data_IF_061035857667
#
_entry.id   IF_061035857667
#
_cell.length_a   1.000
_cell.length_b   1.000
_cell.length_c   1.000
_cell.angle_alpha   90.00
_cell.angle_beta   90.00
_cell.angle_gamma   90.00
#
_symmetry.space_group_name_H-M   'P 1'
#
loop_
_entity.id
_entity.type
_entity.pdbx_description
1 polymer ?
#
# COMPACT_ATOMS: atom_id res chain seq x y z
N UNK A 1 18.49 42.99 -1.85
CA UNK A 1 18.11 42.78 -1.09
C UNK A 1 17.58 40.95 -1.92
N UNK A 2 18.15 40.01 -2.36
CA UNK A 2 18.01 39.05 -3.18
C UNK A 2 17.42 37.78 -2.38
N UNK A 3 15.95 37.42 -2.73
CA UNK A 3 15.46 36.48 -2.72
C UNK A 3 15.84 34.95 -2.76
N UNK A 4 16.13 34.56 -1.85
CA UNK A 4 16.81 33.12 -1.90
C UNK A 4 15.52 32.32 -3.34
N UNK A 5 15.95 31.91 -4.49
CA UNK A 5 15.54 31.21 -5.56
C UNK A 5 14.28 30.26 -5.19
N UNK A 6 13.00 29.76 -5.09
CA UNK A 6 12.37 28.86 -4.64
C UNK A 6 12.85 27.38 -4.89
N UNK A 7 13.70 27.07 -5.99
CA UNK A 7 14.28 25.80 -6.61
C UNK A 7 15.47 25.64 -5.49
N UNK A 8 16.01 26.35 -4.74
CA UNK A 8 17.09 25.94 -4.10
C UNK A 8 16.34 25.86 -2.65
N UNK A 9 15.43 26.09 -2.49
CA UNK A 9 14.44 25.63 -1.20
C UNK A 9 13.86 24.33 -1.61
N UNK A 10 13.57 24.03 -2.22
CA UNK A 10 12.79 22.33 -3.00
C UNK A 10 13.86 21.89 -3.07
N UNK A 11 15.26 22.03 -3.58
CA UNK A 11 16.39 21.03 -3.73
C UNK A 11 16.73 20.91 -2.44
N UNK A 12 16.49 21.61 -1.22
CA UNK A 12 17.08 21.63 -0.15
C UNK A 12 16.07 20.59 0.76
N UNK A 13 14.88 20.78 0.29
CA UNK A 13 13.88 19.71 1.00
C UNK A 13 13.82 17.81 -0.13
N UNK A 14 14.47 17.76 -0.89
CA UNK A 14 14.59 16.72 -1.37
C UNK A 14 15.96 16.06 -0.62
N UNK A 15 15.60 15.40 0.79
CA UNK A 15 16.66 14.95 1.38
C UNK A 15 17.49 13.74 0.75
N UNK A 16 18.88 14.09 0.44
CA UNK A 16 19.68 13.36 -0.40
C UNK A 16 20.25 11.71 0.36
N UNK A 17 19.75 10.94 0.83
CA UNK A 17 20.13 10.18 1.74
C UNK A 17 21.37 8.80 1.46
N UNK A 18 21.95 9.43 2.17
CA UNK A 18 23.54 8.83 1.22
C UNK A 18 24.45 7.95 1.80
N UNK A 19 23.45 6.62 2.28
CA UNK A 19 23.84 5.71 2.91
C UNK A 19 22.85 4.78 2.69
N UNK A 20 21.87 4.85 1.30
CA UNK A 20 21.40 3.30 0.79
C UNK A 20 22.60 3.17 -0.92
N UNK A 21 22.31 2.33 -0.52
CA UNK A 21 23.16 1.06 -1.70
C UNK A 21 21.90 1.40 -2.97
N UNK A 22 22.26 2.01 -3.91
CA UNK A 22 21.72 1.96 -4.86
C UNK A 22 21.07 3.17 -5.85
N UNK A 23 21.18 4.04 -5.48
CA UNK A 23 20.82 5.27 -5.87
C UNK A 23 21.01 5.91 -6.87
N UNK A 24 21.85 5.72 -8.28
CA UNK A 24 22.68 6.55 -8.96
C UNK A 24 21.63 7.40 -9.44
N UNK A 25 21.89 8.85 -9.21
CA UNK A 25 21.19 10.02 -10.02
C UNK A 25 19.08 10.04 -9.61
N UNK A 26 18.76 9.54 -8.85
CA UNK A 26 17.48 9.38 -8.58
C UNK A 26 16.66 10.51 -7.49
N UNK A 27 15.48 10.76 -8.02
CA UNK A 27 14.84 11.57 -6.97
C UNK A 27 14.19 10.41 -6.37
N UNK A 28 14.50 11.08 -4.67
CA UNK A 28 14.00 10.36 -3.46
C UNK A 28 12.73 10.84 -3.41
N UNK A 29 11.60 9.84 -3.06
CA UNK A 29 10.27 10.78 -2.90
C UNK A 29 9.87 9.67 -1.79
N UNK A 30 9.21 10.28 -0.43
CA UNK A 30 8.42 9.06 0.49
C UNK A 30 6.99 8.93 -0.08
N UNK A 31 6.70 7.66 -0.35
CA UNK A 31 5.42 7.06 -0.31
C UNK A 31 5.15 6.54 1.19
N UNK A 32 3.62 6.82 1.68
CA UNK A 32 3.02 6.09 2.58
C UNK A 32 2.27 5.34 2.15
N UNK A 33 2.20 4.09 2.71
CA UNK A 33 1.13 2.76 2.51
C UNK A 33 0.95 2.11 3.61
N UNK A 34 -0.49 1.28 3.83
CA UNK A 34 -0.82 0.75 4.81
C UNK A 34 -1.96 0.17 5.07
N UNK A 35 -2.25 -0.84 5.71
CA UNK A 35 -3.48 -2.35 5.39
C UNK A 35 -4.19 -1.56 6.79
N UNK A 36 -5.30 -1.24 6.36
CA UNK A 36 -6.11 -1.64 8.01
C UNK A 36 -7.22 -2.58 7.65
N UNK A 37 -6.96 -3.10 8.83
CA UNK A 37 -7.98 -4.19 9.37
C UNK A 37 -8.55 -3.71 10.47
N UNK A 38 -10.25 -4.29 10.67
CA UNK A 38 -11.15 -3.72 11.52
C UNK A 38 -12.13 -5.02 11.79
N UNK A 39 -12.32 -5.53 13.02
CA UNK A 39 -13.04 -6.51 13.55
C UNK A 39 -14.07 -5.93 13.92
N UNK A 40 -14.61 -7.65 13.96
CA UNK A 40 -16.97 -7.35 14.08
C UNK A 40 -17.04 -6.03 15.30
N UNK A 41 -16.03 -6.27 16.31
CA UNK A 41 -16.46 -5.50 17.64
C UNK A 41 -16.00 -4.15 17.41
N UNK A 42 -15.25 -3.16 15.74
CA UNK A 42 -14.84 -2.22 15.44
C UNK A 42 -13.62 -2.00 15.91
N UNK A 43 -12.49 -2.58 16.81
CA UNK A 43 -10.94 -2.51 17.08
C UNK A 43 -10.30 -2.64 15.63
N UNK A 44 -9.79 -1.00 14.84
CA UNK A 44 -9.05 -0.88 14.13
C UNK A 44 -7.53 -0.84 14.31
N UNK A 45 -6.79 -1.45 13.46
CA UNK A 45 -5.26 -1.65 13.20
C UNK A 45 -4.37 -1.50 12.34
N UNK A 46 -3.84 -0.68 12.27
CA UNK A 46 -3.02 -1.21 10.89
C UNK A 46 -1.49 -1.81 10.85
N UNK A 47 -1.47 -2.89 9.98
CA UNK A 47 -0.37 -4.09 10.25
C UNK A 47 0.99 -3.21 9.94
N UNK A 48 1.85 -3.65 10.39
CA UNK A 48 3.25 -3.42 9.90
C UNK A 48 4.30 -4.55 8.98
N UNK A 49 3.49 -5.40 8.86
CA UNK A 49 4.32 -6.72 8.35
C UNK A 49 2.88 -8.03 8.23
N UNK A 50 2.95 -9.16 7.51
CA UNK A 50 2.50 -10.10 7.41
C UNK A 50 2.10 -10.98 8.59
N UNK A 51 3.33 -11.31 9.10
CA UNK A 51 3.23 -11.63 10.62
C UNK A 51 2.60 -10.95 11.72
N UNK A 52 1.67 -9.61 11.63
CA UNK A 52 1.56 -8.72 12.36
C UNK A 52 0.40 -9.33 13.21
N UNK A 53 0.90 -9.49 14.69
CA UNK A 53 -0.41 -9.80 15.80
C UNK A 53 -1.08 -8.11 16.30
N UNK A 54 -2.16 -8.01 16.23
CA UNK A 54 -2.59 -6.36 16.83
C UNK A 54 -2.22 -6.60 18.11
N UNK A 55 -1.70 -5.84 18.94
CA UNK A 55 -1.00 -5.80 20.44
C UNK A 55 -1.78 -4.77 21.14
N UNK A 56 -2.17 -4.58 22.65
CA UNK A 56 -2.32 -3.12 23.12
C UNK A 56 -1.47 -2.37 23.38
N UNK A 57 -0.32 -2.39 22.96
CA UNK A 57 1.00 -1.45 23.78
C UNK A 57 1.52 -1.55 21.86
N UNK A 58 1.00 -0.38 21.57
CA UNK A 58 1.87 0.24 20.07
C UNK A 58 2.96 1.70 20.35
N UNK A 59 2.60 1.74 21.25
CA UNK A 59 3.28 3.19 22.07
C UNK A 59 4.89 3.15 21.93
N UNK A 60 5.74 3.65 21.20
CA UNK A 60 6.95 3.70 21.35
C UNK A 60 7.89 3.05 20.39
N UNK A 61 6.78 2.63 19.25
CA UNK A 61 7.48 0.97 18.04
C UNK A 61 8.30 2.67 17.00
N UNK A 62 8.94 2.44 16.22
CA UNK A 62 9.37 3.40 15.12
C UNK A 62 9.21 2.60 13.89
N UNK A 63 7.90 3.45 13.14
CA UNK A 63 7.50 3.16 11.93
C UNK A 63 8.02 2.86 10.80
N UNK A 64 9.42 3.17 10.82
CA UNK A 64 10.09 3.23 9.79
C UNK A 64 10.12 2.11 8.99
N UNK A 65 9.95 1.71 7.43
CA UNK A 65 10.85 0.86 6.69
C UNK A 65 8.95 -0.41 7.06
N UNK A 66 8.64 0.11 8.12
CA UNK A 66 6.82 -0.97 7.59
C UNK A 66 6.40 -0.75 6.24
N UNK A 67 5.98 0.64 6.09
CA UNK A 67 5.68 0.65 4.69
C UNK A 67 6.08 -0.13 3.20
N UNK A 68 7.21 -0.29 3.36
CA UNK A 68 8.17 -0.81 2.42
C UNK A 68 8.01 -2.47 2.77
N UNK A 69 8.10 -2.82 3.88
CA UNK A 69 8.11 -4.33 4.30
C UNK A 69 6.61 -4.71 3.86
N UNK A 70 5.48 -4.08 4.21
CA UNK A 70 4.21 -4.17 3.79
C UNK A 70 4.30 -4.12 2.32
N UNK A 71 4.73 -3.62 1.66
CA UNK A 71 4.89 -2.90 -0.29
C UNK A 71 5.68 -4.88 -0.67
N UNK A 72 6.35 -5.46 0.17
CA UNK A 72 7.33 -5.87 -0.07
C UNK A 72 6.51 -7.71 0.09
N UNK A 73 5.25 -7.71 0.85
CA UNK A 73 4.75 -8.94 0.92
C UNK A 73 3.28 -9.11 0.44
N UNK A 74 3.29 -10.41 0.50
CA UNK A 74 1.81 -10.72 0.64
C UNK A 74 1.09 -9.99 1.70
N UNK A 75 -0.13 -9.76 2.09
CA UNK A 75 -0.13 -8.99 3.15
C UNK A 75 -2.03 -10.18 3.52
N UNK A 76 -2.29 -10.85 4.53
CA UNK A 76 -2.99 -11.51 4.85
C UNK A 76 -4.39 -10.52 4.77
N UNK A 77 -5.35 -11.37 4.31
CA UNK A 77 -7.18 -11.10 4.36
C UNK A 77 -7.43 -11.09 5.88
N UNK A 78 -7.06 -11.74 6.52
CA UNK A 78 -7.24 -11.61 7.77
C UNK A 78 -6.19 -11.67 8.65
N UNK A 79 -6.56 -11.01 10.39
CA UNK A 79 -5.64 -10.98 10.89
C UNK A 79 -6.36 -11.47 12.54
N UNK A 80 -5.53 -12.07 13.42
CA UNK A 80 -6.00 -11.80 14.74
C UNK A 80 -6.28 -10.73 15.65
N UNK A 81 -7.60 -10.15 16.54
CA UNK A 81 -7.67 -8.67 16.72
C UNK A 81 -7.60 -9.42 18.37
N UNK A 82 -6.65 -7.82 19.11
CA UNK A 82 -6.65 -8.16 20.53
C UNK A 82 -7.78 -7.89 21.45
N UNK A 83 -8.85 -7.81 20.92
CA UNK A 83 -10.16 -8.21 21.68
C UNK A 83 -10.08 -9.52 21.77
N UNK A 84 -9.37 -10.75 21.47
CA UNK A 84 -9.25 -12.07 21.34
C UNK A 84 -9.91 -12.05 23.21
N UNK A 85 -10.99 -13.03 23.72
CA UNK A 85 -11.41 -13.71 24.91
C UNK A 85 -10.67 -15.07 25.21
N UNK A 86 -10.87 -15.34 26.09
CA UNK A 86 -10.32 -16.75 26.93
C UNK A 86 -10.93 -17.87 26.26
N UNK A 87 -12.20 -17.41 24.78
CA UNK A 87 -12.97 -18.39 24.73
C UNK A 87 -12.87 -18.26 23.42
N UNK A 88 -12.28 -17.27 22.35
CA UNK A 88 -12.82 -17.15 20.96
C UNK A 88 -11.85 -15.45 20.37
N UNK A 89 -11.03 -16.42 19.57
CA UNK A 89 -10.18 -15.15 18.80
C UNK A 89 -11.13 -14.31 17.95
N UNK A 90 -11.49 -13.03 17.96
CA UNK A 90 -11.90 -12.53 16.93
C UNK A 90 -10.77 -11.59 15.59
N UNK A 91 -11.42 -11.91 14.33
CA UNK A 91 -10.69 -11.88 13.22
C UNK A 91 -11.08 -10.56 12.69
N UNK A 92 -9.77 -9.53 12.31
CA UNK A 92 -10.18 -8.18 11.87
C UNK A 92 -9.66 -8.55 9.82
N UNK A 93 -10.75 -8.22 9.28
CA UNK A 93 -10.61 -8.61 7.51
C UNK A 93 -9.84 -7.21 7.65
N UNK A 94 -8.86 -7.54 6.12
CA UNK A 94 -8.73 -6.28 5.60
C UNK A 94 -9.47 -5.57 5.15
N UNK A 95 -10.19 -4.33 5.31
CA UNK A 95 -10.99 -3.36 5.10
C UNK A 95 -10.50 -2.32 4.03
N UNK A 96 -9.10 -2.02 4.20
CA UNK A 96 -8.92 -0.10 4.02
C UNK A 96 -7.03 -0.34 3.42
N UNK A 97 -6.94 0.17 2.23
CA UNK A 97 -5.54 -0.06 1.83
C UNK A 97 -5.36 1.78 1.85
N UNK A 98 -4.30 2.57 2.42
CA UNK A 98 -3.87 3.58 2.50
C UNK A 98 -2.97 3.65 2.29
N UNK A 99 -3.07 4.79 1.11
CA UNK A 99 -1.87 5.36 0.13
C UNK A 99 -1.91 7.05 0.36
N UNK A 100 -0.22 7.27 0.66
CA UNK A 100 -0.32 9.10 0.44
C UNK A 100 0.72 8.87 -0.32
N UNK A 101 0.50 9.89 -1.58
CA UNK A 101 1.55 9.98 -3.04
C UNK A 101 2.15 11.33 -2.83
N UNK A 102 3.69 11.02 -2.76
CA UNK A 102 4.54 12.26 -2.80
C UNK A 102 3.77 13.22 -3.24
N UNK A 103 4.53 14.52 -3.24
CA UNK A 103 4.73 15.83 -3.52
C UNK A 103 5.00 15.83 -5.00
N UNK A 104 6.33 14.75 -5.14
CA UNK A 104 7.07 14.58 -6.05
C UNK A 104 6.20 14.04 -7.55
N UNK A 105 6.76 14.23 -8.70
CA UNK A 105 6.29 13.96 -9.99
C UNK A 105 6.76 12.25 -10.15
N UNK A 106 5.99 11.53 -9.24
CA UNK A 106 6.04 9.81 -9.03
C UNK A 106 4.83 9.72 -9.99
N UNK A 107 4.86 8.72 -11.29
CA UNK A 107 3.68 8.09 -11.28
C UNK A 107 3.52 6.52 -9.94
N UNK A 108 2.50 7.23 -9.34
CA UNK A 108 1.87 6.28 -8.51
C UNK A 108 0.78 5.48 -8.47
N UNK A 109 0.71 4.13 -9.17
CA UNK A 109 -0.01 3.12 -9.43
C UNK A 109 -0.85 2.43 -8.69
N UNK A 110 -1.97 1.98 -8.43
CA UNK A 110 -2.73 1.19 -7.57
C UNK A 110 -3.17 -0.12 -7.95
N UNK A 111 -2.50 -1.54 -8.19
CA UNK A 111 -3.40 -2.84 -8.90
C UNK A 111 -3.45 -3.17 -7.43
N UNK A 112 -4.61 -3.15 -6.45
CA UNK A 112 -4.38 -4.62 -5.49
C UNK A 112 -5.05 -6.04 -6.44
N UNK A 113 -4.38 -6.81 -5.59
CA UNK A 113 -4.59 -8.58 -6.22
C UNK A 113 -4.99 -9.43 -5.21
N UNK A 114 -6.59 -9.80 -5.03
CA UNK A 114 -6.79 -10.05 -3.79
C UNK A 114 -7.55 -11.55 -3.63
N UNK A 115 -6.69 -12.48 -2.88
CA UNK A 115 -7.14 -13.86 -3.18
C UNK A 115 -8.23 -14.09 -2.03
N UNK A 116 -9.37 -14.43 -1.49
CA UNK A 116 -10.20 -14.56 -0.25
C UNK A 116 -9.68 -16.33 -0.06
N UNK A 117 -9.36 -17.05 -0.40
CA UNK A 117 -9.04 -18.28 -0.23
C UNK A 117 -7.86 -19.21 -0.88
N UNK A 118 -6.96 -19.79 -0.23
CA UNK A 118 -5.69 -20.45 -0.89
C UNK A 118 -6.39 -21.35 -2.23
N UNK A 119 -5.69 -20.86 -3.23
CA UNK A 119 -6.08 -21.57 -4.88
C UNK A 119 -7.28 -20.92 -5.18
N UNK A 120 -8.27 -19.81 -4.33
CA UNK A 120 -9.33 -19.73 -4.90
C UNK A 120 -9.24 -18.33 -5.74
N UNK A 121 -10.23 -17.99 -7.00
CA UNK A 121 -9.75 -16.92 -7.69
C UNK A 121 -9.53 -15.03 -7.25
N UNK A 122 -8.96 -14.87 -7.89
CA UNK A 122 -8.17 -13.55 -7.74
C UNK A 122 -9.04 -11.90 -8.38
N UNK A 123 -9.54 -11.42 -7.24
CA UNK A 123 -10.29 -10.25 -7.48
C UNK A 123 -9.85 -8.98 -7.66
N UNK A 124 -9.76 -8.38 -8.73
CA UNK A 124 -9.68 -6.98 -9.45
C UNK A 124 -10.31 -5.96 -9.09
N UNK A 125 -10.18 -4.59 -9.02
CA UNK A 125 -11.11 -3.39 -8.37
C UNK A 125 -11.89 -3.35 -9.83
N UNK A 126 -11.89 -4.32 -10.86
CA UNK A 126 -12.43 -4.46 -11.84
C UNK A 126 -11.99 -3.19 -13.22
N UNK A 127 -10.78 -2.56 -12.82
CA UNK A 127 -10.02 -1.62 -13.55
C UNK A 127 -9.08 -2.12 -14.82
N UNK A 128 -9.50 -1.65 -15.99
CA UNK A 128 -8.48 -1.82 -17.43
C UNK A 128 -7.06 -2.33 -17.14
N UNK A 129 -6.84 -0.78 -16.37
CA UNK A 129 -5.69 -0.38 -15.80
C UNK A 129 -5.39 -0.07 -14.56
N UNK A 130 -3.99 -0.71 -13.91
CA UNK A 130 -3.74 -0.03 -12.48
C UNK A 130 -4.07 1.49 -12.55
N UNK A 131 -4.63 1.96 -11.50
CA UNK A 131 -5.30 3.54 -11.04
C UNK A 131 -4.57 4.61 -10.50
N UNK A 132 -4.06 5.53 -11.42
CA UNK A 132 -2.75 6.12 -11.45
C UNK A 132 -3.34 7.35 -10.07
N UNK A 133 -2.40 7.59 -9.30
CA UNK A 133 -2.85 8.17 -8.28
C UNK A 133 -2.29 9.73 -8.45
N UNK A 134 -3.62 11.02 -7.79
CA UNK A 134 -2.63 12.51 -8.28
C UNK A 134 -1.52 12.57 -7.61
N UNK A 135 -0.73 13.39 -7.63
CA UNK A 135 0.82 13.71 -6.47
C UNK A 135 -0.16 14.27 -5.02
N UNK A 136 0.78 13.99 -4.17
CA UNK A 136 0.40 14.97 -3.22
C UNK A 136 -1.17 14.52 -2.26
N UNK A 137 -1.88 13.19 -2.80
CA UNK A 137 -3.23 13.34 -2.26
C UNK A 137 -3.10 12.02 -1.13
N UNK A 138 -4.09 11.99 -0.38
CA UNK A 138 -4.15 10.44 0.58
C UNK A 138 -5.35 10.06 0.26
N UNK A 139 -5.33 9.20 -0.14
CA UNK A 139 -6.23 8.11 -0.66
C UNK A 139 -6.79 6.71 0.02
N UNK A 140 -7.99 6.22 0.20
CA UNK A 140 -7.83 4.64 0.69
C UNK A 140 -8.91 4.29 -0.18
N UNK A 141 -8.29 3.06 -0.76
CA UNK A 141 -9.19 2.21 -1.21
C UNK A 141 -9.83 1.72 -0.51
N UNK A 142 -11.77 1.10 -0.08
CA UNK A 142 -12.50 0.66 0.35
C UNK A 142 -12.56 -1.10 -0.04
N UNK A 143 -12.05 -2.10 0.28
CA UNK A 143 -12.51 -3.40 0.15
C UNK A 143 -13.93 -3.89 0.11
N UNK A 144 -14.03 -4.97 -0.64
CA UNK A 144 -15.63 -5.57 0.26
C UNK A 144 -14.97 -6.18 1.40
N UNK A 145 -16.22 -6.97 1.78
CA UNK A 145 -16.30 -7.76 3.30
C UNK A 145 -16.22 -8.87 2.47
N UNK A 146 -17.18 -9.28 1.32
CA UNK A 146 -17.64 -10.38 1.23
C UNK A 146 -17.09 -10.45 -0.59
N UNK A 147 -16.59 -11.29 -0.97
CA UNK A 147 -16.24 -12.07 -2.34
C UNK A 147 -16.70 -12.92 -2.66
N UNK A 148 -17.42 -12.72 -3.83
CA UNK A 148 -18.24 -13.65 -4.73
C UNK A 148 -17.46 -14.03 -6.46
N UNK A 149 -17.55 -15.10 -6.55
CA UNK A 149 -17.16 -15.59 -8.09
C UNK A 149 -18.59 -16.45 -8.62
N UNK A 150 -18.57 -16.45 -9.66
CA UNK A 150 -19.62 -17.30 -10.39
C UNK A 150 -19.51 -18.85 -10.07
N UNK A 151 -17.98 -19.13 -10.18
CA UNK A 151 -17.57 -20.23 -10.46
C UNK A 151 -17.23 -20.63 -9.35
N UNK A 152 -16.85 -19.99 -8.54
CA UNK A 152 -16.88 -20.32 -6.76
C UNK A 152 -17.71 -20.07 -5.67
N UNK A 153 -18.58 -19.57 -6.07
CA UNK A 153 -20.12 -19.17 -5.12
C UNK A 153 -18.98 -17.72 -4.03
N UNK A 154 -19.79 -18.23 -2.82
CA UNK A 154 -19.49 -16.79 -1.61
C UNK A 154 -18.10 -17.28 -0.58
N UNK A 155 -17.26 -16.28 -0.89
CA UNK A 155 -16.29 -16.76 0.05
C UNK A 155 -16.40 -16.05 1.49
N UNK A 156 -17.29 -16.99 1.90
CA UNK A 156 -17.42 -16.34 3.56
C UNK A 156 -15.80 -16.18 4.52
N UNK A 157 -15.80 -14.76 5.33
CA UNK A 157 -14.56 -14.74 5.89
C UNK A 157 -14.37 -15.87 7.13
N UNK A 158 -13.16 -16.68 7.08
CA UNK A 158 -13.11 -17.44 8.12
C UNK A 158 -13.69 -17.34 9.67
N UNK A 159 -14.30 -18.45 10.21
CA UNK A 159 -14.60 -18.64 11.97
C UNK A 159 -13.80 -18.31 12.88
N UNK A 160 -12.24 -18.63 12.13
CA UNK A 160 -11.37 -19.16 12.72
C UNK A 160 -9.99 -18.76 12.46
N UNK A 161 -8.87 -18.49 12.83
CA UNK A 161 -7.60 -18.29 11.87
C UNK A 161 -7.14 -20.18 11.57
N UNK A 162 -7.23 -20.65 10.48
CA UNK A 162 -7.03 -21.80 9.74
C UNK A 162 -6.28 -21.91 8.83
N UNK A 163 -5.04 -22.49 8.00
CA UNK A 163 -4.33 -22.47 7.47
C UNK A 163 -5.27 -21.93 6.05
N UNK A 164 -6.14 -22.14 5.51
CA UNK A 164 -6.46 -21.29 4.31
C UNK A 164 -6.79 -19.73 4.28
N UNK A 165 -5.95 -18.61 5.03
CA UNK A 165 -6.25 -17.87 5.16
C UNK A 165 -5.82 -16.87 3.76
N UNK A 166 -6.92 -15.99 3.32
CA UNK A 166 -6.98 -15.26 2.00
C UNK A 166 -5.56 -14.08 2.00
N UNK A 167 -5.13 -13.56 1.25
CA UNK A 167 -4.03 -12.75 1.02
C UNK A 167 -4.21 -11.57 -0.05
N UNK A 168 -3.63 -10.52 -0.17
CA UNK A 168 -3.29 -9.65 -0.69
C UNK A 168 -2.13 -9.13 -1.44
N UNK A 169 -1.81 -9.71 -2.16
CA UNK A 169 -0.69 -10.07 -3.22
C UNK A 169 0.10 -9.43 -3.24
N UNK A 170 1.98 -9.07 -2.98
CA UNK A 170 3.09 -8.40 -3.49
C UNK A 170 3.02 -7.51 -4.56
N UNK A 171 3.19 -6.29 -4.57
CA UNK A 171 3.21 -5.41 -5.98
C UNK A 171 1.50 -5.09 -6.06
N UNK A 172 0.54 -5.29 -5.51
CA UNK A 172 -1.12 -4.48 -5.31
C UNK A 172 -0.43 -3.08 -4.80
N UNK A 173 0.77 -2.95 -4.24
CA UNK A 173 1.57 -1.90 -3.74
C UNK A 173 1.64 -0.58 -4.89
N UNK A 174 1.53 0.40 -4.73
CA UNK A 174 2.06 1.80 -5.31
C UNK A 174 3.44 1.47 -6.02
N UNK A 175 4.42 1.19 -5.58
CA UNK A 175 5.82 0.89 -5.63
C UNK A 175 5.77 0.08 -7.12
N UNK A 176 5.63 0.05 -8.13
CA UNK A 176 5.91 -0.46 -9.30
C UNK A 176 7.18 0.97 -9.89
N UNK A 177 8.18 0.40 -9.19
CA UNK A 177 9.39 1.24 -9.83
C UNK A 177 9.17 1.06 -12.05
N UNK A 178 8.25 2.17 -11.97
CA UNK A 178 8.16 2.82 -13.72
C UNK A 178 9.22 3.41 -13.46
N UNK A 179 10.15 3.66 -13.22
CA UNK A 179 11.27 5.10 -14.01
C UNK A 179 11.13 4.76 -15.55
N UNK A 180 10.27 5.24 -15.93
CA UNK A 180 10.45 5.54 -17.67
C UNK A 180 10.30 7.25 -17.70
N UNK A 181 11.65 7.83 -17.72
CA UNK A 181 11.39 8.86 -17.76
C UNK A 181 11.26 9.06 -19.70
N UNK A 182 9.86 9.52 -20.06
CA UNK A 182 9.79 10.02 -21.30
C UNK A 182 10.42 11.26 -21.68
N UNK A 183 11.40 11.51 -21.64
CA UNK A 183 12.56 12.67 -22.52
C UNK A 183 11.05 12.95 -23.89
N UNK A 184 10.26 13.81 -23.96
CA UNK A 184 9.71 14.33 -24.91
C UNK A 184 10.57 15.66 -25.38
N UNK A 185 11.63 15.55 -25.37
CA UNK A 185 12.30 16.74 -26.07
C UNK A 185 11.29 16.79 -27.50
N UNK A 186 10.30 18.04 -27.32
CA UNK A 186 9.80 18.55 -28.80
C UNK A 186 11.36 19.33 -29.65
N UNK A 187 11.36 18.92 -30.72
CA UNK A 187 12.48 19.46 -31.59
C UNK A 187 11.64 20.32 -32.32
N UNK A 188 11.50 21.29 -31.57
CA UNK A 188 10.93 22.98 -32.85
C UNK A 188 12.30 22.79 -34.34
N UNK A 189 11.58 22.25 -35.00
CA UNK A 189 12.68 22.74 -36.35
C UNK A 189 11.74 24.32 -36.46
N UNK A 190 12.82 24.86 -36.45
CA UNK A 190 12.78 26.34 -37.42
C UNK A 190 13.21 26.11 -38.64
N UNK A 191 12.14 25.72 -40.00
CA UNK A 191 12.70 25.95 -40.99
C UNK A 191 13.03 27.20 -41.45
N UNK A 192 14.39 27.50 -41.95
CA UNK A 192 14.82 29.40 -42.56
C UNK A 192 14.38 28.85 -44.04
#
# INVERSE_FOLDING_TARGET
ERWPNLVETALKKMTLNSRGCGADLGVLAKVFFGCEYECSRGHRFIASSPSFKASKSSRGVSTRGWGAQVAGSDMPLYIPCSCSSRRSTSLGPLLRIHVVSPKAPLNVKLNPRIQPTEGGPIFLPGLSEPFKLPPNTYWILRLPFLYASKDAGVHLPPLFMENEAGKLFKGSSPLQKTLKLTEETTKERKGK
#
